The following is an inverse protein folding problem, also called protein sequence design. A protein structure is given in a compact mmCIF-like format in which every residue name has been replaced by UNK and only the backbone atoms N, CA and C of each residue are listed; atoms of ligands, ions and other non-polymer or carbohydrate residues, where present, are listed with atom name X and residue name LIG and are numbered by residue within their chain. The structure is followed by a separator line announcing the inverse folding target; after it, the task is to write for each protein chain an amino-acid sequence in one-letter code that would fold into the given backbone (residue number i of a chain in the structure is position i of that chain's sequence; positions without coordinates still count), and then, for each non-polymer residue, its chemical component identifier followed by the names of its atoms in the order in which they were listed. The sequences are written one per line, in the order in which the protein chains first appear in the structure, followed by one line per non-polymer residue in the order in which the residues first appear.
data_IF_281544040707
#
_entry.id   IF_281544040707
#
_cell.length_a   1.000
_cell.length_b   1.000
_cell.length_c   1.000
_cell.angle_alpha   90.00
_cell.angle_beta   90.00
_cell.angle_gamma   90.00
#
_symmetry.space_group_name_H-M   'P 1'
#
loop_
_entity.id
_entity.type
_entity.pdbx_description
1 polymer ?
#
# COMPACT_ATOMS: atom_id res chain seq x y z
N UNK A 1 -22.05 -65.03 -36.48
CA UNK A 1 -21.25 -64.34 -35.14
C UNK A 1 -21.60 -63.05 -35.99
N UNK A 2 -21.88 -62.87 -34.54
CA UNK A 2 -22.37 -60.93 -33.95
C UNK A 2 -21.17 -59.93 -34.47
N UNK A 3 -22.12 -58.55 -35.45
CA UNK A 3 -20.72 -57.64 -35.85
C UNK A 3 -21.03 -56.99 -34.52
N UNK A 4 -19.78 -56.95 -33.78
CA UNK A 4 -19.46 -55.85 -33.01
C UNK A 4 -18.65 -54.81 -33.97
N UNK A 5 -19.82 -53.53 -34.54
CA UNK A 5 -19.18 -52.90 -35.23
C UNK A 5 -18.64 -52.21 -33.68
N UNK A 6 -17.26 -51.40 -33.24
CA UNK A 6 -17.19 -51.04 -31.59
C UNK A 6 -17.30 -49.11 -32.41
N UNK A 7 -17.94 -48.61 -31.72
CA UNK A 7 -18.51 -47.75 -32.43
C UNK A 7 -18.34 -46.21 -31.40
N UNK A 8 -16.35 -46.43 -31.87
CA UNK A 8 -15.68 -45.52 -30.91
C UNK A 8 -15.81 -43.84 -30.76
N UNK A 9 -16.21 -43.71 -32.06
CA UNK A 9 -16.63 -42.00 -32.62
C UNK A 9 -17.72 -41.69 -31.22
N UNK A 10 -19.08 -42.60 -31.12
CA UNK A 10 -19.51 -42.50 -30.36
C UNK A 10 -19.23 -42.48 -29.15
N UNK A 11 -18.15 -43.41 -28.24
CA UNK A 11 -17.32 -43.30 -26.85
C UNK A 11 -16.93 -41.89 -26.98
N UNK A 12 -16.12 -41.54 -28.17
CA UNK A 12 -15.40 -40.35 -27.90
C UNK A 12 -16.10 -39.22 -27.65
N UNK A 13 -17.64 -38.94 -28.66
CA UNK A 13 -18.53 -37.74 -28.26
C UNK A 13 -18.94 -37.93 -27.31
N UNK A 14 -19.46 -39.15 -26.67
CA UNK A 14 -20.01 -39.20 -24.87
C UNK A 14 -19.04 -38.64 -24.00
N UNK A 15 -17.85 -39.02 -24.27
CA UNK A 15 -16.74 -38.51 -23.10
C UNK A 15 -16.60 -37.03 -23.37
N UNK A 16 -16.41 -36.33 -24.11
CA UNK A 16 -16.04 -34.89 -24.74
C UNK A 16 -17.81 -33.97 -24.29
N UNK A 17 -18.90 -34.31 -24.01
CA UNK A 17 -20.27 -34.54 -23.92
C UNK A 17 -19.93 -34.26 -22.46
N UNK A 18 -19.97 -35.19 -21.97
CA UNK A 18 -19.55 -35.75 -20.32
C UNK A 18 -18.50 -34.59 -19.61
N UNK A 19 -17.78 -34.45 -20.53
CA UNK A 19 -16.46 -33.51 -19.68
C UNK A 19 -17.00 -31.91 -19.81
N UNK A 20 -17.57 -31.34 -21.05
CA UNK A 20 -18.81 -30.48 -21.08
C UNK A 20 -19.58 -30.14 -20.47
N UNK A 21 -20.10 -30.93 -20.01
CA UNK A 21 -21.49 -31.01 -18.93
C UNK A 21 -20.72 -30.63 -17.59
N UNK A 22 -19.75 -31.56 -17.22
CA UNK A 22 -18.97 -30.88 -16.10
C UNK A 22 -18.35 -30.09 -16.15
N UNK A 23 -17.96 -29.16 -16.98
CA UNK A 23 -17.11 -27.66 -17.32
C UNK A 23 -18.37 -26.57 -16.96
N UNK A 24 -19.25 -27.18 -17.68
CA UNK A 24 -20.68 -26.11 -18.06
C UNK A 24 -21.19 -25.99 -16.46
N UNK A 25 -21.31 -26.83 -15.30
CA UNK A 25 -21.74 -27.31 -14.27
C UNK A 25 -21.06 -26.48 -13.09
N UNK A 26 -19.63 -26.64 -13.39
CA UNK A 26 -18.45 -25.54 -12.48
C UNK A 26 -18.91 -24.03 -12.84
N UNK A 27 -19.03 -23.44 -14.49
CA UNK A 27 -19.37 -22.10 -14.39
C UNK A 27 -20.65 -21.73 -13.99
N UNK A 28 -21.66 -22.59 -13.83
CA UNK A 28 -22.77 -22.33 -13.30
C UNK A 28 -22.59 -21.87 -12.07
N UNK A 29 -21.94 -22.68 -11.42
CA UNK A 29 -22.14 -22.41 -10.04
C UNK A 29 -21.09 -21.51 -9.43
N UNK A 30 -19.75 -21.28 -10.39
CA UNK A 30 -19.14 -20.23 -9.87
C UNK A 30 -20.01 -18.86 -10.55
N UNK A 31 -20.51 -18.77 -11.15
CA UNK A 31 -21.51 -17.48 -11.41
C UNK A 31 -22.70 -17.35 -10.70
N UNK A 32 -23.20 -18.35 -10.25
CA UNK A 32 -24.18 -18.11 -8.88
C UNK A 32 -23.84 -17.77 -8.08
N UNK A 33 -22.24 -18.34 -7.56
CA UNK A 33 -21.64 -17.35 -6.44
C UNK A 33 -20.92 -15.89 -6.63
N UNK A 34 -20.70 -15.51 -7.83
CA UNK A 34 -20.38 -14.14 -8.15
C UNK A 34 -21.80 -13.62 -8.08
N UNK A 35 -23.15 -13.73 -8.09
CA UNK A 35 -24.25 -13.17 -7.41
C UNK A 35 -24.63 -13.03 -5.97
N UNK A 36 -23.64 -13.75 -4.79
CA UNK A 36 -24.39 -13.82 -3.59
C UNK A 36 -23.38 -12.62 -3.74
N UNK A 37 -22.42 -12.50 -3.73
CA UNK A 37 -21.38 -11.56 -2.82
C UNK A 37 -21.69 -9.89 -3.10
N UNK A 38 -23.19 -9.74 -4.49
CA UNK A 38 -23.41 -8.40 -4.50
C UNK A 38 -24.42 -7.87 -4.01
N UNK A 39 -24.48 -8.32 -2.97
CA UNK A 39 -25.88 -7.89 -2.10
C UNK A 39 -25.83 -7.68 -0.89
N UNK A 40 -24.59 -7.19 -0.44
CA UNK A 40 -24.85 -6.18 0.57
C UNK A 40 -23.56 -4.97 0.65
N UNK A 41 -24.22 -3.92 -0.08
CA UNK A 41 -24.89 -2.65 0.74
C UNK A 41 -25.52 -1.99 -0.68
N UNK A 42 -26.12 -1.75 -0.53
CA UNK A 42 -27.37 -0.67 -0.82
C UNK A 42 -28.50 -0.46 0.10
N UNK A 43 -28.42 -0.15 1.35
CA UNK A 43 -29.33 0.87 1.96
C UNK A 43 -30.11 1.55 1.43
N UNK A 44 -31.61 1.39 0.95
CA UNK A 44 -32.69 2.04 0.12
C UNK A 44 -32.15 3.83 0.88
N UNK A 45 -31.54 4.28 0.51
CA UNK A 45 -31.61 5.96 1.22
C UNK A 45 -32.54 6.56 0.75
N UNK A 46 -33.44 6.64 2.39
CA UNK A 46 -34.56 7.60 2.10
C UNK A 46 -34.49 8.58 1.49
N UNK A 47 -35.62 8.94 0.60
CA UNK A 47 -35.95 10.72 0.24
C UNK A 47 -34.76 11.64 0.59
N UNK A 48 -34.61 11.83 -0.66
CA UNK A 48 -33.62 13.61 -1.07
C UNK A 48 -34.44 14.54 0.25
N UNK A 49 -34.19 14.09 1.48
CA UNK A 49 -34.30 15.46 2.21
C UNK A 49 -32.98 16.67 2.18
N UNK A 50 -33.78 17.88 1.86
CA UNK A 50 -32.88 18.79 1.17
C UNK A 50 -32.30 19.13 2.56
N UNK A 51 -30.89 18.62 2.76
CA UNK A 51 -29.76 19.44 3.44
C UNK A 51 -29.77 20.94 3.21
N UNK A 52 -30.12 21.89 3.86
CA UNK A 52 -29.83 22.89 3.66
C UNK A 52 -28.11 22.91 3.77
N UNK A 53 -27.53 24.13 2.57
CA UNK A 53 -26.38 24.42 2.48
C UNK A 53 -25.56 24.79 4.09
N UNK A 54 -24.44 23.77 4.14
CA UNK A 54 -23.79 24.28 5.77
C UNK A 54 -22.93 25.74 5.47
N UNK A 55 -23.86 26.21 6.01
CA UNK A 55 -22.95 27.48 6.51
C UNK A 55 -21.31 27.27 6.83
N UNK A 56 -20.23 27.78 6.20
CA UNK A 56 -18.89 27.69 6.36
C UNK A 56 -18.73 28.50 8.15
N UNK A 57 -18.30 27.07 8.65
CA UNK A 57 -17.76 27.66 10.44
C UNK A 57 -16.13 27.47 9.69
N UNK A 58 -15.77 28.60 9.41
CA UNK A 58 -14.31 28.60 9.97
C UNK A 58 -14.25 27.98 11.15
N UNK A 59 -13.35 26.56 11.19
CA UNK A 59 -13.44 25.79 11.63
C UNK A 59 -11.73 25.96 12.55
N UNK A 60 -10.83 26.70 12.10
CA UNK A 60 -9.71 27.43 12.07
C UNK A 60 -9.28 28.69 12.23
N UNK A 61 -9.35 29.03 13.25
CA UNK A 61 -9.15 30.89 13.33
C UNK A 61 -7.26 30.06 14.05
N UNK A 62 -6.18 30.77 12.99
CA UNK A 62 -5.00 30.37 13.50
C UNK A 62 -4.64 31.25 14.42
N UNK A 63 -4.22 30.38 15.52
CA UNK A 63 -3.65 30.93 16.83
C UNK A 63 -2.53 31.26 16.73
N UNK A 64 -1.81 32.45 16.11
CA UNK A 64 -0.51 32.93 16.28
C UNK A 64 -0.03 32.79 17.20
N UNK A 65 0.73 31.78 17.51
CA UNK A 65 1.41 31.46 18.63
C UNK A 65 2.98 31.11 17.63
N UNK A 66 3.61 32.66 17.40
CA UNK A 66 4.69 32.91 16.98
C UNK A 66 5.65 31.92 17.73
N UNK A 67 5.68 31.13 17.37
CA UNK A 67 7.08 30.18 17.41
C UNK A 67 7.89 31.01 16.38
N UNK A 68 9.40 31.65 17.19
CA UNK A 68 10.18 31.85 16.44
C UNK A 68 10.64 30.86 15.88
N UNK A 69 10.76 30.73 14.70
CA UNK A 69 11.81 30.28 13.70
C UNK A 69 13.23 30.55 14.16
N UNK A 70 13.68 29.40 14.71
CA UNK A 70 15.37 29.56 14.84
C UNK A 70 15.75 29.42 13.57
N UNK A 71 16.77 30.18 13.10
CA UNK A 71 17.08 30.22 12.03
C UNK A 71 17.75 29.28 11.26
N UNK A 72 17.38 28.74 10.45
CA UNK A 72 17.99 27.41 10.21
C UNK A 72 19.50 27.77 9.81
N UNK A 73 20.20 26.55 10.60
CA UNK A 73 21.22 26.41 10.31
C UNK A 73 21.24 25.61 8.80
N UNK A 74 22.40 26.52 8.20
CA UNK A 74 22.41 25.81 6.42
C UNK A 74 22.19 24.14 6.87
N UNK A 75 21.21 23.94 6.22
CA UNK A 75 20.78 22.40 6.67
C UNK A 75 21.98 21.62 6.31
N UNK A 76 22.64 21.32 6.14
CA UNK A 76 24.35 20.04 6.26
C UNK A 76 23.27 19.31 5.31
N UNK A 77 23.24 18.43 4.38
CA UNK A 77 22.07 17.61 4.31
C UNK A 77 23.25 16.54 4.29
N UNK A 78 22.28 15.71 5.21
CA UNK A 78 23.10 14.47 6.20
C UNK A 78 23.23 13.35 5.16
N UNK A 79 24.38 12.77 5.24
CA UNK A 79 25.63 11.40 4.40
C UNK A 79 24.43 10.44 4.92
N UNK A 80 23.21 9.94 3.77
CA UNK A 80 22.46 8.88 4.16
C UNK A 80 23.30 7.76 3.45
N UNK A 81 24.53 7.49 3.06
CA UNK A 81 25.31 6.27 2.64
C UNK A 81 24.84 4.74 3.07
N UNK A 82 25.05 4.69 3.89
CA UNK A 82 24.81 4.08 4.91
C UNK A 82 23.63 3.51 5.42
N UNK A 83 22.37 4.31 5.04
CA UNK A 83 20.98 3.80 6.48
C UNK A 83 20.62 2.68 5.73
N UNK A 84 20.71 1.88 4.68
CA UNK A 84 19.68 0.68 4.46
C UNK A 84 20.86 -0.42 5.69
N UNK A 85 21.42 -0.37 5.86
CA UNK A 85 22.73 -0.81 7.17
C UNK A 85 22.01 -1.26 8.43
N UNK A 86 20.88 -0.22 8.44
CA UNK A 86 20.27 -0.28 9.84
C UNK A 86 18.59 -0.77 9.69
N UNK A 87 18.57 -1.58 8.32
CA UNK A 87 17.26 -2.99 8.59
C UNK A 87 17.70 -3.93 9.36
N UNK A 88 16.69 -4.39 10.49
CA UNK A 88 17.30 -5.20 11.10
C UNK A 88 17.09 -4.70 13.07
N UNK A 89 17.75 -3.72 12.62
CA UNK A 89 18.31 -2.51 13.96
C UNK A 89 17.17 -2.26 14.90
N UNK A 90 17.14 -1.41 15.83
CA UNK A 90 16.19 -0.61 16.68
C UNK A 90 16.04 0.49 15.76
N UNK A 91 15.21 1.14 16.04
CA UNK A 91 14.71 2.61 15.17
C UNK A 91 15.36 3.75 15.86
N UNK A 92 15.63 3.34 17.20
CA UNK A 92 16.31 4.50 18.30
C UNK A 92 18.03 4.45 17.92
N UNK A 93 18.85 3.60 17.34
CA UNK A 93 19.86 3.06 16.93
C UNK A 93 20.10 4.71 15.54
N UNK A 94 18.94 4.21 15.01
CA UNK A 94 18.56 5.35 13.49
C UNK A 94 18.75 7.03 13.97
N UNK A 95 17.73 7.10 14.85
CA UNK A 95 18.05 8.37 15.22
C UNK A 95 18.96 8.52 16.00
N UNK A 96 19.96 8.18 16.89
CA UNK A 96 21.21 8.67 17.45
C UNK A 96 22.19 8.93 16.36
N UNK A 97 22.52 8.24 15.06
CA UNK A 97 23.21 8.77 14.25
C UNK A 97 22.72 9.31 13.51
N UNK A 98 21.24 10.12 12.68
CA UNK A 98 20.44 10.74 11.68
C UNK A 98 19.33 11.98 12.41
N UNK A 99 19.77 11.99 13.32
CA UNK A 99 18.75 12.71 14.38
C UNK A 99 17.12 12.36 14.28
N UNK A 100 15.90 13.15 14.63
CA UNK A 100 15.08 13.22 14.72
C UNK A 100 14.24 13.22 13.19
N UNK A 101 13.20 12.10 12.93
CA UNK A 101 12.43 12.19 11.53
C UNK A 101 11.87 13.51 11.03
N UNK A 102 11.86 14.15 9.85
CA UNK A 102 10.93 14.49 9.35
C UNK A 102 9.94 14.59 9.22
N UNK A 103 9.17 13.63 9.17
CA UNK A 103 8.05 13.16 9.89
C UNK A 103 7.49 11.78 10.40
N UNK A 104 6.77 11.15 10.81
CA UNK A 104 6.36 10.07 11.65
C UNK A 104 5.15 10.18 11.45
N UNK A 105 4.43 8.77 11.33
CA UNK A 105 3.16 8.02 11.70
C UNK A 105 2.62 6.39 12.11
N UNK A 106 2.50 6.68 13.65
CA UNK A 106 2.03 5.47 14.07
C UNK A 106 1.25 4.89 13.70
N UNK A 107 1.11 3.37 13.26
CA UNK A 107 -0.40 2.57 13.26
C UNK A 107 0.05 1.63 13.93
N UNK A 108 -1.48 0.62 14.04
CA UNK A 108 -1.31 -0.21 15.29
C UNK A 108 -0.15 -1.33 15.27
N UNK A 109 0.22 -1.93 13.79
CA UNK A 109 1.52 -2.92 13.84
C UNK A 109 2.57 -2.18 13.36
N UNK A 110 2.57 -1.06 12.62
CA UNK A 110 3.55 -0.86 12.12
C UNK A 110 4.13 0.95 12.16
N UNK A 111 5.16 1.76 12.18
CA UNK A 111 5.32 2.70 12.02
C UNK A 111 6.20 3.37 10.87
N UNK A 112 5.79 4.11 10.60
CA UNK A 112 6.43 5.09 9.26
C UNK A 112 6.77 6.25 9.59
N UNK A 113 8.05 6.07 8.93
CA UNK A 113 9.22 7.19 9.30
C UNK A 113 9.70 7.60 8.07
N UNK A 114 10.25 9.53 8.03
CA UNK A 114 10.66 10.19 6.79
C UNK A 114 11.83 10.76 6.79
N UNK A 115 13.30 10.36 6.70
CA UNK A 115 13.94 11.78 5.98
C UNK A 115 14.06 12.71 5.27
N UNK A 116 14.34 13.74 4.77
CA UNK A 116 14.31 14.81 3.62
C UNK A 116 15.67 14.53 3.31
N UNK A 117 16.18 14.07 2.18
CA UNK A 117 17.52 14.21 2.14
C UNK A 117 17.51 14.46 0.21
N UNK A 118 17.72 16.19 0.39
CA UNK A 118 17.34 16.93 -0.86
C UNK A 118 16.56 16.23 -1.78
N UNK A 119 16.42 15.92 -2.97
CA UNK A 119 15.88 15.96 -3.95
C UNK A 119 15.20 14.00 -3.37
N UNK A 120 15.51 13.65 -2.37
CA UNK A 120 15.21 11.67 -2.46
C UNK A 120 14.45 12.48 -0.87
N UNK A 121 13.96 11.24 -0.73
CA UNK A 121 12.87 10.48 0.64
C UNK A 121 13.32 9.63 0.58
N UNK A 122 13.67 9.43 2.25
CA UNK A 122 14.19 7.82 3.26
C UNK A 122 13.30 7.95 3.89
N UNK A 123 12.50 6.92 3.29
CA UNK A 123 11.00 5.95 4.30
C UNK A 123 12.40 5.13 4.81
N UNK A 124 11.32 5.01 6.40
CA UNK A 124 11.52 4.14 7.35
C UNK A 124 10.08 3.50 7.64
N UNK A 125 10.45 1.63 7.65
CA UNK A 125 8.73 1.02 8.24
C UNK A 125 9.30 0.05 9.54
N UNK A 126 8.80 0.49 10.44
CA UNK A 126 9.59 -0.59 11.48
C UNK A 126 7.97 -1.44 12.71
N UNK A 127 8.02 -2.54 12.92
CA UNK A 127 7.39 -2.88 13.80
C UNK A 127 6.69 -1.80 15.15
N UNK A 128 5.59 -1.77 15.28
CA UNK A 128 5.12 -0.73 16.72
C UNK A 128 5.51 -1.35 17.86
N UNK A 129 5.43 -2.90 17.97
CA UNK A 129 5.54 -3.73 18.81
C UNK A 129 7.09 -3.80 19.24
N UNK A 130 8.15 -4.06 18.74
CA UNK A 130 9.39 -3.72 18.87
C UNK A 130 10.52 -2.70 18.25
N UNK A 131 9.93 -2.22 17.63
CA UNK A 131 11.06 -1.32 17.45
C UNK A 131 11.77 -1.50 16.19
N UNK A 132 12.28 -3.03 15.92
CA UNK A 132 13.03 -3.30 14.64
C UNK A 132 12.46 -2.71 13.05
N UNK A 133 13.71 -2.05 12.46
CA UNK A 133 13.24 -1.36 11.38
C UNK A 133 13.14 -2.84 10.43
N UNK A 134 11.98 -2.98 9.69
CA UNK A 134 11.36 -3.83 8.66
C UNK A 134 12.26 -3.85 7.34
N UNK A 135 12.25 -2.76 6.66
CA UNK A 135 12.87 -2.03 5.56
C UNK A 135 12.78 -0.18 5.08
N UNK A 136 13.62 -0.48 4.50
CA UNK A 136 14.50 1.23 4.72
C UNK A 136 14.00 1.55 3.01
N UNK A 137 12.93 2.29 2.37
CA UNK A 137 13.32 2.95 1.00
C UNK A 137 13.96 4.21 0.21
N UNK A 138 15.05 4.48 -0.42
CA UNK A 138 15.01 5.78 -0.53
C UNK A 138 14.21 5.84 -2.09
N UNK A 139 13.65 6.94 -2.11
CA UNK A 139 12.99 7.28 -3.22
C UNK A 139 13.09 8.66 -4.20
N UNK A 140 13.97 8.85 -4.83
CA UNK A 140 13.79 9.76 -6.34
C UNK A 140 12.53 10.53 -6.07
N UNK A 141 12.56 11.75 -5.86
CA UNK A 141 11.10 12.63 -6.27
C UNK A 141 11.28 12.59 -7.57
N UNK A 142 12.24 13.13 -8.12
CA UNK A 142 12.59 13.44 -9.82
C UNK A 142 12.27 12.52 -10.62
N UNK A 143 12.88 11.32 -10.39
CA UNK A 143 12.80 10.38 -11.28
C UNK A 143 12.02 9.12 -11.12
N UNK A 144 11.21 9.36 -9.71
CA UNK A 144 10.36 8.36 -9.57
C UNK A 144 10.57 7.19 -9.24
N UNK A 145 12.18 6.78 -8.77
CA UNK A 145 12.62 5.34 -8.56
C UNK A 145 13.16 5.04 -7.38
N UNK A 146 13.20 3.74 -7.06
CA UNK A 146 13.66 3.42 -5.69
C UNK A 146 15.22 3.15 -6.32
N UNK A 147 15.96 3.29 -5.10
CA UNK A 147 17.45 3.30 -5.38
C UNK A 147 17.64 2.57 -3.93
N UNK A 148 19.19 1.22 -4.01
CA UNK A 148 19.59 0.60 -3.34
C UNK A 148 20.26 1.09 -2.35
N UNK A 149 21.07 2.05 -2.98
CA UNK A 149 22.07 3.01 -2.27
C UNK A 149 22.10 4.50 -2.45
N UNK A 150 21.60 5.58 -1.19
CA UNK A 150 21.62 6.20 -1.40
C UNK A 150 23.40 7.17 -1.76
N UNK A 151 23.07 8.09 -3.00
CA UNK A 151 24.35 8.96 -3.80
C UNK A 151 23.99 10.39 -3.48
N UNK A 152 24.70 11.13 -2.71
CA UNK A 152 24.65 12.49 -2.96
C UNK A 152 24.13 13.23 -4.08
N UNK A 153 24.84 13.05 -5.15
CA UNK A 153 24.99 13.34 -6.24
C UNK A 153 23.24 13.15 -6.71
N UNK A 154 22.91 12.06 -6.52
CA UNK A 154 21.23 11.61 -7.17
C UNK A 154 20.52 12.27 -6.52
N UNK A 155 20.65 12.87 -5.29
CA UNK A 155 19.89 13.30 -4.36
C UNK A 155 19.88 14.86 -4.16
N UNK A 156 20.62 15.27 -5.12
CA UNK A 156 21.02 16.84 -4.63
C UNK A 156 19.51 17.85 -5.46
#
# INVERSE_FOLDING_TARGET
MSNNVCNCLGYFLAYDLSNFLKIMRFIILFLLGVLVISCETTSPVASPEIIPEPEQKIIYEPKEEVQVIEEKDERKIKDFSNIKSFEGKKIATLQEQYGDFNFSKLEQTFEFHRYNAGGCRVFIQNYTSNKLIIHITIYDLETNSVYEKYEEEKCL
#
